data_IF_717442793136
#
_entry.id   IF_717442793136
#
_cell.length_a   1.000
_cell.length_b   1.000
_cell.length_c   1.000
_cell.angle_alpha   90.00
_cell.angle_beta   90.00
_cell.angle_gamma   90.00
#
_symmetry.space_group_name_H-M   'P 1'
#
loop_
_entity.id
_entity.type
_entity.pdbx_description
1 polymer ?
#
# COMPACT_ATOMS: atom_id res chain seq x y z
N UNK A 1 36.59 -11.17 -8.17
CA UNK A 1 36.02 -12.31 -6.99
C UNK A 1 34.78 -11.58 -7.10
N UNK A 2 33.65 -11.82 -7.74
CA UNK A 2 32.42 -11.13 -7.37
C UNK A 2 31.64 -12.33 -6.68
N UNK A 3 31.45 -11.90 -5.23
CA UNK A 3 30.93 -12.39 -4.29
C UNK A 3 28.98 -12.77 -4.81
N UNK A 4 28.82 -13.66 -5.17
CA UNK A 4 27.20 -14.04 -5.91
C UNK A 4 26.81 -14.03 -4.45
N UNK A 5 26.04 -13.27 -4.05
CA UNK A 5 24.65 -12.75 -3.32
C UNK A 5 23.82 -14.16 -3.92
N UNK A 6 23.96 -14.89 -3.05
CA UNK A 6 22.17 -16.49 -3.56
C UNK A 6 21.28 -15.57 -3.34
N UNK A 7 20.57 -15.68 -4.91
CA UNK A 7 19.33 -14.80 -4.87
C UNK A 7 18.01 -14.86 -4.03
N UNK A 8 18.16 -16.21 -3.03
CA UNK A 8 17.81 -15.95 -1.60
C UNK A 8 18.39 -16.89 -0.68
N UNK A 9 19.01 -15.50 -0.39
CA UNK A 9 19.69 -15.24 1.08
C UNK A 9 18.96 -14.95 2.24
N UNK A 10 18.44 -16.01 2.98
CA UNK A 10 17.74 -15.25 4.77
C UNK A 10 18.58 -14.13 5.50
N UNK A 11 19.89 -14.04 5.02
CA UNK A 11 20.81 -13.19 6.21
C UNK A 11 20.35 -11.90 5.44
N UNK A 12 19.95 -11.55 4.36
CA UNK A 12 19.63 -10.26 2.92
C UNK A 12 18.30 -9.98 3.33
N UNK A 13 17.81 -8.90 3.79
CA UNK A 13 16.46 -8.15 3.42
C UNK A 13 16.12 -8.22 2.01
N UNK A 14 16.48 -8.12 1.09
CA UNK A 14 16.41 -8.66 -0.26
C UNK A 14 15.81 -9.93 -0.49
N UNK A 15 16.72 -10.62 0.17
CA UNK A 15 16.84 -12.60 -0.35
C UNK A 15 15.58 -12.90 0.57
N UNK A 16 15.02 -12.47 1.68
CA UNK A 16 14.02 -13.10 2.71
C UNK A 16 12.62 -12.43 1.76
N UNK A 17 12.46 -11.26 1.26
CA UNK A 17 11.12 -10.73 1.18
C UNK A 17 11.15 -11.68 -0.73
N UNK A 18 12.28 -11.81 -1.49
CA UNK A 18 12.15 -12.53 -2.74
C UNK A 18 11.30 -14.28 -2.19
N UNK A 19 12.07 -14.64 -1.67
CA UNK A 19 11.28 -15.52 -0.52
C UNK A 19 10.46 -15.72 -0.66
N UNK A 20 9.90 -14.51 0.11
CA UNK A 20 8.35 -14.47 0.55
C UNK A 20 7.20 -14.21 -0.73
N UNK A 21 7.64 -13.57 -1.76
CA UNK A 21 7.15 -13.64 -3.26
C UNK A 21 6.84 -14.35 -3.77
N UNK A 22 8.11 -15.62 -3.79
CA UNK A 22 8.06 -16.68 -4.18
C UNK A 22 7.17 -17.69 -3.90
N UNK A 23 7.13 -17.97 -2.19
CA UNK A 23 6.22 -18.72 -1.50
C UNK A 23 4.53 -18.19 -2.17
N UNK A 24 4.14 -16.91 -1.91
CA UNK A 24 2.99 -16.71 -2.01
C UNK A 24 2.29 -17.14 -3.52
N UNK A 25 3.54 -16.71 -4.37
CA UNK A 25 3.20 -17.70 -5.81
C UNK A 25 2.98 -18.99 -5.68
N UNK A 26 4.12 -19.55 -5.26
CA UNK A 26 3.28 -21.13 -5.39
C UNK A 26 2.29 -21.63 -4.66
N UNK A 27 1.96 -20.87 -3.47
CA UNK A 27 0.42 -21.32 -2.56
C UNK A 27 -0.49 -20.68 -3.20
N UNK A 28 -0.21 -19.90 -4.10
CA UNK A 28 -1.49 -19.12 -5.05
C UNK A 28 -1.91 -20.18 -6.30
N UNK A 29 -1.07 -20.32 -6.97
CA UNK A 29 -0.97 -21.46 -7.84
C UNK A 29 -1.21 -22.69 -7.45
N UNK A 30 -1.11 -23.12 -6.15
CA UNK A 30 -1.17 -24.51 -5.67
C UNK A 30 -2.84 -24.22 -5.05
N UNK A 31 -3.04 -23.09 -4.81
CA UNK A 31 -4.27 -23.13 -4.51
C UNK A 31 -5.56 -23.00 -5.12
N UNK A 32 -5.48 -22.49 -6.55
CA UNK A 32 -6.38 -22.41 -7.64
C UNK A 32 -6.30 -23.91 -7.79
N UNK A 33 -5.11 -24.57 -7.98
CA UNK A 33 -5.70 -26.09 -8.05
C UNK A 33 -6.15 -26.73 -7.44
N UNK A 34 -5.80 -26.62 -6.05
CA UNK A 34 -6.72 -27.77 -5.58
C UNK A 34 -8.06 -26.74 -4.71
N UNK A 35 -7.86 -25.78 -5.33
CA UNK A 35 -9.96 -25.05 -5.35
C UNK A 35 -10.54 -25.91 -6.34
N UNK A 36 -10.14 -25.81 -7.56
CA UNK A 36 -10.70 -26.26 -8.91
C UNK A 36 -11.06 -27.75 -8.35
N UNK A 37 -10.19 -28.76 -8.11
CA UNK A 37 -10.03 -29.95 -7.93
C UNK A 37 -11.12 -30.02 -6.47
N UNK A 38 -10.99 -29.24 -5.46
CA UNK A 38 -11.98 -30.17 -4.38
C UNK A 38 -13.34 -29.35 -4.48
N UNK A 39 -13.76 -28.61 -5.64
CA UNK A 39 -15.01 -27.45 -6.05
C UNK A 39 -15.28 -26.53 -4.61
N UNK A 40 -13.66 -25.67 -4.23
CA UNK A 40 -13.75 -25.03 -3.08
C UNK A 40 -13.47 -23.59 -3.71
N UNK A 41 -14.45 -22.91 -3.53
CA UNK A 41 -14.20 -21.32 -4.06
C UNK A 41 -13.91 -20.40 -3.17
N UNK A 42 -13.83 -21.10 -2.01
CA UNK A 42 -12.99 -20.43 -0.85
C UNK A 42 -11.27 -19.83 -1.36
N UNK A 43 -11.20 -21.52 -1.14
CA UNK A 43 -9.79 -22.04 -1.32
C UNK A 43 -9.04 -21.43 -3.14
N UNK A 44 -10.10 -21.20 -4.43
CA UNK A 44 -10.13 -20.92 -5.39
C UNK A 44 -9.55 -18.98 -5.22
N UNK A 45 -10.38 -18.24 -4.31
CA UNK A 45 -10.21 -17.07 -3.73
C UNK A 45 -9.20 -16.60 -2.92
N UNK A 46 -8.63 -17.92 -2.21
CA UNK A 46 -7.30 -17.19 -1.44
C UNK A 46 -6.59 -17.11 -2.43
N UNK A 47 -6.24 -18.21 -3.64
CA UNK A 47 -5.19 -17.98 -4.69
C UNK A 47 -5.28 -17.28 -5.32
N UNK A 48 -6.11 -16.95 -6.33
CA UNK A 48 -6.46 -15.43 -6.82
C UNK A 48 -6.17 -14.43 -5.91
N UNK A 49 -6.75 -14.14 -5.12
CA UNK A 49 -6.24 -13.23 -4.10
C UNK A 49 -5.05 -12.97 -3.54
N UNK A 50 -4.51 -13.78 -3.36
CA UNK A 50 -3.42 -14.08 -3.49
C UNK A 50 -2.37 -13.33 -4.73
N UNK A 51 -2.18 -14.15 -5.54
CA UNK A 51 -1.84 -14.17 -7.23
C UNK A 51 -1.94 -12.53 -7.46
N UNK A 52 -3.04 -11.69 -7.37
CA UNK A 52 -3.26 -10.03 -7.71
C UNK A 52 -2.24 -9.46 -6.84
N UNK A 53 -2.45 -9.79 -5.40
CA UNK A 53 -1.43 -9.42 -4.57
C UNK A 53 0.09 -9.44 -4.71
N UNK A 54 0.67 -10.76 -4.95
CA UNK A 54 1.72 -10.52 -5.57
C UNK A 54 2.00 -9.67 -6.62
N UNK A 55 0.85 -9.86 -7.74
CA UNK A 55 1.27 -9.28 -9.00
C UNK A 55 1.24 -8.19 -8.55
N UNK A 56 0.63 -7.20 -7.38
CA UNK A 56 0.78 -5.85 -7.35
C UNK A 56 1.42 -5.01 -6.57
N UNK A 57 2.50 -6.04 -5.91
CA UNK A 57 3.76 -5.77 -5.01
C UNK A 57 4.33 -5.79 -5.95
N UNK A 58 4.48 -6.89 -6.86
CA UNK A 58 5.92 -6.64 -7.88
C UNK A 58 5.57 -5.32 -8.40
N UNK A 59 4.81 -5.20 -9.07
CA UNK A 59 4.45 -3.43 -9.70
C UNK A 59 4.93 -2.60 -8.56
N UNK A 60 4.46 -2.24 -7.29
CA UNK A 60 4.24 -1.52 -6.35
C UNK A 60 6.56 -1.26 -6.39
N UNK A 61 7.15 -2.32 -6.54
CA UNK A 61 8.52 -3.02 -6.05
C UNK A 61 9.70 -2.03 -7.54
N UNK A 62 8.87 -2.38 -8.70
CA UNK A 62 9.23 -1.28 -10.03
C UNK A 62 8.88 0.33 -10.00
N UNK A 63 7.93 0.25 -9.13
CA UNK A 63 7.32 1.97 -9.00
C UNK A 63 8.54 2.71 -7.78
N UNK A 64 8.67 1.95 -7.12
CA UNK A 64 9.60 2.11 -5.60
C UNK A 64 11.26 2.57 -6.26
N UNK A 65 11.35 1.59 -7.56
CA UNK A 65 12.68 1.71 -7.81
C UNK A 65 12.86 2.52 -8.77
N UNK A 66 11.57 2.69 -9.51
CA UNK A 66 11.89 4.10 -10.51
C UNK A 66 11.68 5.63 -9.44
N UNK A 67 11.27 5.26 -8.77
CA UNK A 67 11.03 6.53 -8.27
C UNK A 67 12.36 7.03 -7.22
N UNK A 68 13.39 6.08 -6.81
CA UNK A 68 14.54 5.77 -6.12
C UNK A 68 15.90 6.37 -6.79
N UNK A 69 15.36 5.59 -8.07
CA UNK A 69 16.48 5.75 -9.28
C UNK A 69 16.56 7.36 -10.16
N UNK A 70 15.47 8.02 -9.54
CA UNK A 70 15.14 9.17 -10.51
C UNK A 70 15.62 10.20 -9.30
N UNK A 71 15.27 9.85 -7.84
CA UNK A 71 16.07 10.97 -6.44
C UNK A 71 17.34 10.63 -6.57
N UNK A 72 17.98 9.45 -7.17
CA UNK A 72 19.13 9.61 -6.82
C UNK A 72 20.25 10.25 -8.21
N UNK A 73 19.45 10.62 -8.89
CA UNK A 73 19.99 10.60 -10.25
C UNK A 73 21.23 9.66 -11.46
N UNK A 74 20.77 8.25 -10.83
CA UNK A 74 21.58 6.93 -11.22
C UNK A 74 20.55 6.20 -12.49
N UNK A 75 21.07 6.20 -13.53
CA UNK A 75 20.71 5.28 -14.71
C UNK A 75 19.44 5.48 -15.19
N UNK A 76 19.08 6.97 -15.36
CA UNK A 76 17.46 6.89 -16.20
C UNK A 76 18.07 7.31 -17.11
N UNK A 77 17.47 7.09 -18.56
CA UNK A 77 17.79 7.28 -20.10
C UNK A 77 17.21 9.44 -19.95
N UNK A 78 18.62 9.76 -20.72
CA UNK A 78 18.28 11.07 -20.49
C UNK A 78 16.71 11.71 -21.30
N UNK A 79 16.26 10.61 -22.27
CA UNK A 79 15.31 11.34 -22.63
C UNK A 79 14.08 10.93 -21.76
N UNK A 80 13.72 10.26 -20.52
CA UNK A 80 13.11 10.09 -19.72
C UNK A 80 12.95 11.38 -18.12
N UNK A 81 14.08 11.89 -18.09
CA UNK A 81 14.30 12.36 -17.63
C UNK A 81 14.17 14.49 -17.89
N UNK A 82 14.22 14.31 -19.40
CA UNK A 82 13.66 15.83 -19.96
C UNK A 82 12.39 16.14 -20.16
N UNK A 83 11.61 14.65 -20.15
CA UNK A 83 9.73 14.36 -20.63
C UNK A 83 9.22 14.48 -18.85
N UNK A 84 10.11 14.20 -17.88
CA UNK A 84 9.49 14.21 -16.55
C UNK A 84 10.37 14.94 -15.16
N UNK A 85 10.22 16.28 -15.16
CA UNK A 85 10.69 17.28 -14.74
C UNK A 85 10.47 17.41 -13.03
N UNK A 86 8.91 16.67 -13.07
CA UNK A 86 8.75 16.68 -11.20
C UNK A 86 9.14 15.51 -10.97
N UNK A 87 10.01 14.54 -11.37
CA UNK A 87 9.90 13.12 -11.40
C UNK A 87 8.37 12.02 -11.38
N UNK A 88 8.36 11.32 -10.42
CA UNK A 88 7.83 10.17 -10.41
C UNK A 88 6.45 9.85 -9.47
N UNK A 89 6.71 10.58 -8.45
CA UNK A 89 5.85 10.49 -7.27
C UNK A 89 4.65 10.21 -7.05
N UNK A 90 3.87 10.34 -8.71
CA UNK A 90 2.61 10.34 -8.78
C UNK A 90 2.05 9.27 -8.89
N UNK A 91 3.33 8.27 -9.13
CA UNK A 91 2.86 6.51 -9.87
C UNK A 91 2.80 5.73 -8.22
N UNK A 92 2.98 6.47 -7.48
CA UNK A 92 2.85 6.20 -5.96
C UNK A 92 1.83 5.62 -5.57
N UNK A 93 0.79 7.17 -5.63
CA UNK A 93 -0.72 6.83 -5.23
C UNK A 93 -1.33 6.21 -6.74
N UNK A 94 -1.12 5.83 -7.45
CA UNK A 94 -1.99 5.51 -8.81
C UNK A 94 -1.91 4.10 -8.79
N UNK A 95 -0.47 3.32 -8.25
CA UNK A 95 -0.46 2.20 -8.11
C UNK A 95 -0.93 1.38 -6.85
N UNK A 96 -0.99 2.28 -5.58
CA UNK A 96 -2.03 1.96 -4.57
C UNK A 96 -3.45 2.10 -4.99
N UNK A 97 -3.95 2.96 -5.43
CA UNK A 97 -5.87 3.09 -6.10
C UNK A 97 -5.84 1.47 -6.81
N UNK A 98 -4.97 1.34 -8.11
CA UNK A 98 -5.17 0.22 -8.71
C UNK A 98 -4.82 -1.04 -7.61
N UNK A 99 -3.90 -1.22 -6.74
CA UNK A 99 -4.10 -2.60 -6.15
C UNK A 99 -5.53 -2.90 -5.45
N UNK A 100 -5.88 -1.26 -4.46
CA UNK A 100 -7.35 -1.48 -3.71
C UNK A 100 -8.07 -1.97 -4.38
N UNK A 101 -8.34 -1.29 -5.47
CA UNK A 101 -9.26 -1.59 -6.55
C UNK A 101 -9.46 -3.12 -7.27
N UNK A 102 -8.49 -3.41 -7.09
CA UNK A 102 -8.66 -4.89 -8.42
C UNK A 102 -8.64 -5.89 -6.79
N UNK A 103 -8.15 -5.59 -5.56
CA UNK A 103 -8.34 -6.71 -4.45
C UNK A 103 -9.92 -6.38 -4.03
N UNK A 104 -10.75 -5.33 -3.89
CA UNK A 104 -12.00 -5.08 -3.85
C UNK A 104 -12.46 -5.62 -4.99
N UNK A 105 -12.32 -5.40 -6.24
CA UNK A 105 -13.13 -6.27 -7.34
C UNK A 105 -13.22 -7.88 -7.22
N UNK A 106 -11.88 -8.48 -6.96
CA UNK A 106 -12.22 -9.61 -7.06
C UNK A 106 -12.79 -10.08 -5.64
N UNK A 107 -12.43 -9.78 -4.73
CA UNK A 107 -13.43 -9.84 -3.49
C UNK A 107 -14.84 -9.40 -3.81
N UNK A 108 -15.26 -8.68 -4.11
CA UNK A 108 -16.75 -8.36 -4.17
C UNK A 108 -17.44 -9.78 -5.33
N UNK A 109 -16.83 -10.00 -6.24
CA UNK A 109 -16.81 -11.09 -7.26
C UNK A 109 -17.23 -12.37 -6.43
N UNK A 110 -15.84 -12.11 -5.49
CA UNK A 110 -16.05 -13.78 -4.83
C UNK A 110 -17.37 -13.92 -4.11
N UNK A 111 -17.80 -12.52 -3.66
CA UNK A 111 -19.15 -12.16 -2.61
C UNK A 111 -20.41 -12.91 -3.17
N UNK A 112 -20.17 -12.10 -4.61
CA UNK A 112 -21.50 -12.25 -5.45
C UNK A 112 -21.49 -13.78 -5.68
N UNK A 113 -20.72 -14.21 -5.87
CA UNK A 113 -20.61 -16.11 -5.83
C UNK A 113 -21.22 -16.52 -4.71
N UNK A 114 -20.33 -16.25 -3.60
CA UNK A 114 -20.83 -16.68 -2.47
C UNK A 114 -21.94 -17.07 -2.43
N UNK A 115 -22.62 -15.49 -2.22
CA UNK A 115 -24.51 -15.31 -2.00
C UNK A 115 -24.92 -16.25 -3.17
N UNK A 116 -24.72 -16.26 -4.65
CA UNK A 116 -24.84 -16.63 -5.13
C UNK A 116 -25.18 -18.78 -5.16
N UNK A 117 -24.34 -19.11 -4.57
CA UNK A 117 -24.29 -20.35 -4.31
C UNK A 117 -25.42 -20.81 -3.06
N UNK A 118 -25.04 -20.04 -1.97
CA UNK A 118 -25.82 -20.06 -0.71
C UNK A 118 -27.50 -20.08 -1.69
N UNK A 119 -27.65 -18.99 -2.28
CA UNK A 119 -29.27 -19.26 -2.85
C UNK A 119 -29.49 -20.32 -3.34
N UNK A 120 -28.88 -21.16 -4.08
CA UNK A 120 -28.68 -22.10 -5.33
C UNK A 120 -28.46 -23.67 -4.20
N UNK A 121 -28.58 -23.29 -3.33
CA UNK A 121 -28.67 -24.81 -2.28
C UNK A 121 -27.29 -25.05 -1.87
N UNK A 122 -26.30 -24.08 -2.09
CA UNK A 122 -25.08 -24.27 -1.82
C UNK A 122 -24.28 -25.00 -2.78
N UNK A 123 -23.01 -25.90 -2.24
CA UNK A 123 -22.14 -26.57 -3.17
C UNK A 123 -21.07 -27.60 -2.44
N UNK A 124 -21.55 -28.75 -3.32
CA UNK A 124 -21.05 -30.15 -3.20
C UNK A 124 -19.06 -29.66 -3.09
N UNK A 125 -18.41 -30.29 -2.20
CA UNK A 125 -17.20 -29.62 -1.65
C UNK A 125 -16.45 -31.12 -0.84
N UNK A 126 -15.15 -31.47 -1.59
CA UNK A 126 -14.63 -32.56 -1.31
C UNK A 126 -13.75 -31.83 -0.29
N UNK A 127 -14.13 -32.07 1.11
CA UNK A 127 -13.40 -31.73 2.32
C UNK A 127 -12.19 -32.81 3.04
N UNK A 128 -11.66 -33.69 2.17
CA UNK A 128 -10.40 -34.51 2.05
C UNK A 128 -9.56 -33.69 1.84
N UNK A 129 -9.71 -33.15 0.20
CA UNK A 129 -8.99 -32.32 -0.62
C UNK A 129 -8.47 -30.84 0.01
N UNK A 130 -9.69 -30.47 0.55
CA UNK A 130 -9.70 -29.06 0.73
C UNK A 130 -9.18 -28.78 1.97
N UNK A 131 -9.23 -29.91 3.31
CA UNK A 131 -8.35 -30.26 4.15
C UNK A 131 -6.71 -30.66 4.06
N UNK A 132 -6.79 -31.10 3.06
CA UNK A 132 -5.18 -30.93 2.61
C UNK A 132 -4.26 -29.90 2.35
N UNK A 133 -4.88 -29.49 1.86
CA UNK A 133 -4.77 -28.17 0.94
C UNK A 133 -4.25 -26.85 2.56
N UNK A 134 -6.07 -26.65 3.14
CA UNK A 134 -6.08 -26.16 4.20
C UNK A 134 -4.57 -26.18 5.25
N UNK A 135 -4.73 -27.75 5.71
CA UNK A 135 -3.27 -27.85 6.54
C UNK A 135 -1.37 -27.37 5.64
N UNK A 136 -1.58 -27.85 4.72
CA UNK A 136 -0.56 -27.28 3.59
C UNK A 136 -0.30 -25.90 3.71
N UNK A 137 -1.21 -25.11 3.47
CA UNK A 137 -1.03 -23.66 3.32
C UNK A 137 -0.61 -23.04 4.29
N UNK A 138 -1.65 -23.33 5.96
CA UNK A 138 -1.35 -22.59 7.02
C UNK A 138 -0.17 -22.93 7.67
N UNK A 139 0.35 -24.20 7.38
CA UNK A 139 2.11 -24.35 8.23
C UNK A 139 3.05 -24.02 6.88
N UNK A 140 2.83 -23.68 5.90
CA UNK A 140 3.56 -22.22 5.11
C UNK A 140 3.46 -21.35 5.47
N UNK A 141 2.23 -20.91 5.68
CA UNK A 141 2.15 -19.14 5.83
C UNK A 141 3.11 -19.18 7.44
N UNK A 142 2.56 -20.17 8.50
CA UNK A 142 3.34 -19.68 9.63
C UNK A 142 5.21 -20.09 9.37
N UNK A 143 5.19 -20.89 8.99
CA UNK A 143 6.76 -21.01 8.87
C UNK A 143 7.56 -19.62 7.82
N UNK A 144 6.74 -19.22 7.37
CA UNK A 144 7.01 -18.38 6.78
C UNK A 144 7.15 -17.11 7.81
N UNK A 145 6.02 -16.96 8.06
CA UNK A 145 6.02 -15.76 9.41
C UNK A 145 7.15 -15.99 10.39
N UNK A 146 7.46 -17.19 11.20
CA UNK A 146 8.38 -17.55 12.14
C UNK A 146 9.44 -17.37 11.07
N UNK A 147 9.95 -17.79 9.93
CA UNK A 147 11.34 -16.83 9.13
C UNK A 147 11.15 -15.68 9.41
N UNK A 148 10.59 -15.17 8.35
CA UNK A 148 10.49 -13.33 9.16
C UNK A 148 10.47 -12.73 9.84
N UNK A 149 9.74 -13.23 11.24
CA UNK A 149 10.01 -13.07 12.73
C UNK A 149 11.28 -12.86 13.10
N UNK A 150 12.11 -13.98 12.88
CA UNK A 150 13.04 -14.40 12.99
C UNK A 150 14.58 -13.20 12.23
N UNK A 151 14.70 -13.30 10.63
CA UNK A 151 14.96 -12.20 9.98
C UNK A 151 15.14 -10.87 10.57
N UNK A 152 13.61 -10.75 10.96
CA UNK A 152 13.20 -8.81 11.35
C UNK A 152 14.27 -8.70 13.11
N UNK A 153 13.97 -9.72 13.78
CA UNK A 153 14.74 -9.17 15.02
C UNK A 153 16.00 -9.05 14.67
N UNK A 154 16.85 -9.45 13.78
CA UNK A 154 18.16 -9.19 13.45
C UNK A 154 18.53 -7.82 12.54
N UNK A 155 17.59 -8.12 11.22
CA UNK A 155 17.51 -6.52 10.16
C UNK A 155 17.33 -5.76 10.81
N UNK A 156 15.87 -5.62 11.55
CA UNK A 156 14.94 -4.85 11.65
C UNK A 156 14.41 -3.50 10.77
N UNK A 157 13.66 -4.55 9.71
CA UNK A 157 13.59 -3.60 8.99
C UNK A 157 11.94 -3.56 8.86
N UNK A 158 11.15 -2.32 8.58
CA UNK A 158 10.04 -1.84 8.27
C UNK A 158 9.46 -2.35 7.47
N UNK A 159 10.02 -2.82 5.81
CA UNK A 159 9.29 -3.87 5.45
C UNK A 159 8.71 -5.22 5.82
N UNK A 160 10.31 -5.90 6.05
CA UNK A 160 9.83 -7.36 6.90
C UNK A 160 8.73 -7.36 7.78
N UNK A 161 8.84 -6.41 8.44
CA UNK A 161 7.68 -5.98 9.69
C UNK A 161 6.12 -5.79 9.26
N UNK A 162 6.27 -5.28 8.08
CA UNK A 162 4.72 -5.01 7.44
C UNK A 162 4.59 -6.32 6.97
N UNK A 163 5.74 -7.45 5.38
CA UNK A 163 5.35 -8.81 5.46
C UNK A 163 4.75 -9.42 6.41
N UNK A 164 5.79 -9.53 7.47
CA UNK A 164 4.93 -10.49 8.68
C UNK A 164 4.19 -10.48 8.66
N UNK A 165 3.15 -9.07 9.10
CA UNK A 165 1.96 -8.42 9.26
C UNK A 165 0.77 -8.95 8.29
N UNK A 166 1.35 -9.21 6.93
CA UNK A 166 0.56 -9.83 5.94
C UNK A 166 0.38 -11.47 6.38
N UNK A 167 1.64 -11.98 6.28
CA UNK A 167 1.83 -13.37 6.79
C UNK A 167 0.96 -14.20 7.90
N UNK A 168 0.72 -13.10 9.39
CA UNK A 168 -0.14 -13.65 10.15
C UNK A 168 -1.52 -13.28 9.80
N UNK A 169 -1.33 -12.44 9.26
CA UNK A 169 -3.17 -12.15 8.35
C UNK A 169 -4.05 -13.15 7.69
N UNK A 170 -2.65 -13.83 6.35
CA UNK A 170 -3.55 -14.52 5.44
C UNK A 170 -3.08 -16.40 6.79
N UNK A 171 -2.38 -16.29 7.75
CA UNK A 171 -2.33 -17.45 8.35
C UNK A 171 -3.52 -17.42 9.12
N UNK A 172 -3.96 -16.41 9.68
CA UNK A 172 -5.54 -16.01 10.27
C UNK A 172 -6.20 -16.75 9.82
N UNK A 173 -6.39 -16.06 8.36
CA UNK A 173 -7.77 -16.45 7.33
C UNK A 173 -7.54 -17.49 7.03
N UNK A 174 -6.78 -18.42 6.92
CA UNK A 174 -6.00 -19.78 6.47
C UNK A 174 -6.70 -20.72 7.71
N UNK A 175 -6.40 -20.55 9.27
CA UNK A 175 -6.57 -21.31 10.07
C UNK A 175 -7.81 -21.09 10.49
N UNK A 176 -8.87 -19.97 10.29
CA UNK A 176 -10.40 -19.76 10.01
C UNK A 176 -11.14 -20.76 9.01
N UNK A 177 -10.69 -20.82 7.85
CA UNK A 177 -10.89 -21.50 6.39
C UNK A 177 -10.77 -23.24 7.24
N UNK A 178 -9.52 -23.86 8.07
CA UNK A 178 -9.55 -24.85 8.47
C UNK A 178 -10.73 -25.47 9.32
N UNK A 179 -10.75 -24.68 10.50
CA UNK A 179 -11.74 -24.72 11.37
C UNK A 179 -13.06 -25.33 10.56
N UNK A 180 -13.83 -24.70 9.93
CA UNK A 180 -14.60 -24.30 9.13
C UNK A 180 -15.04 -25.67 8.26
N UNK A 181 -13.64 -26.17 7.42
CA UNK A 181 -13.75 -27.17 6.61
C UNK A 181 -13.73 -28.61 7.77
N UNK A 182 -12.99 -28.26 9.23
CA UNK A 182 -12.71 -29.46 9.95
C UNK A 182 -14.78 -29.72 10.22
N UNK A 183 -15.09 -28.76 10.70
CA UNK A 183 -17.02 -28.77 11.45
C UNK A 183 -17.22 -29.74 9.80
N UNK A 184 -17.01 -29.05 8.56
CA UNK A 184 -17.76 -29.42 7.86
C UNK A 184 -17.34 -30.53 7.48
N UNK A 185 -16.54 -32.07 7.80
CA UNK A 185 -16.01 -32.82 8.12
C UNK A 185 -16.49 -33.69 8.83
N UNK A 186 -16.35 -32.92 9.92
CA UNK A 186 -16.97 -33.75 11.38
C UNK A 186 -18.69 -33.92 10.90
N UNK A 187 -19.28 -33.48 10.11
CA UNK A 187 -20.57 -33.03 9.94
C UNK A 187 -21.18 -34.56 9.06
N UNK A 188 -20.44 -34.65 8.48
CA UNK A 188 -20.45 -35.87 7.15
C UNK A 188 -21.32 -36.91 7.55
N UNK A 189 -22.48 -37.35 7.22
CA UNK A 189 -22.78 -38.87 8.20
C UNK A 189 -23.57 -38.78 9.00
N UNK A 190 -23.44 -37.40 9.57
CA UNK A 190 -24.59 -37.42 10.67
C UNK A 190 -26.07 -36.38 10.67
N UNK A 191 -27.10 -36.44 11.43
CA UNK A 191 -28.33 -35.80 11.04
C UNK A 191 -28.23 -34.15 10.27
N UNK A 192 -27.14 -33.58 10.96
CA UNK A 192 -26.69 -31.84 10.64
C UNK A 192 -26.48 -32.30 9.12
N UNK A 193 -26.21 -33.09 8.03
CA UNK A 193 -25.06 -33.30 6.59
C UNK A 193 -25.70 -32.20 5.73
N UNK A 194 -27.20 -31.51 6.32
CA UNK A 194 -27.77 -31.01 5.28
C UNK A 194 -26.77 -29.15 5.06
N UNK A 195 -26.01 -28.66 6.20
CA UNK A 195 -25.07 -28.04 5.84
C UNK A 195 -23.94 -28.01 5.73
N UNK A 196 -23.41 -29.56 5.05
CA UNK A 196 -21.98 -29.61 4.63
C UNK A 196 -21.99 -28.51 3.18
N UNK A 197 -22.57 -28.65 2.27
CA UNK A 197 -22.46 -27.70 1.21
C UNK A 197 -23.18 -26.60 1.19
N UNK A 198 -23.05 -25.43 2.02
CA UNK A 198 -23.41 -24.21 2.76
C UNK A 198 -22.27 -23.68 3.01
N UNK A 199 -21.14 -24.49 4.14
CA UNK A 199 -19.89 -24.17 4.62
C UNK A 199 -18.88 -23.13 4.04
N UNK A 200 -18.50 -23.97 2.75
CA UNK A 200 -17.68 -23.35 1.96
C UNK A 200 -18.23 -21.99 1.80
N UNK A 201 -19.31 -21.57 0.87
CA UNK A 201 -20.28 -20.47 0.85
C UNK A 201 -20.44 -19.76 1.79
N UNK A 202 -20.70 -20.04 2.74
CA UNK A 202 -20.75 -18.91 3.87
C UNK A 202 -19.35 -18.39 4.47
N UNK A 203 -18.38 -19.52 4.58
CA UNK A 203 -17.18 -18.81 4.74
C UNK A 203 -16.56 -17.99 4.07
N UNK A 204 -16.72 -18.29 1.98
CA UNK A 204 -16.04 -17.13 1.57
C UNK A 204 -16.90 -16.04 1.56
N UNK A 205 -18.25 -15.95 2.34
CA UNK A 205 -19.30 -14.62 1.96
C UNK A 205 -18.65 -14.00 3.35
N UNK A 206 -18.24 -14.46 4.38
CA UNK A 206 -17.52 -14.09 6.09
C UNK A 206 -16.36 -13.29 5.63
N UNK A 207 -15.80 -14.10 4.99
CA UNK A 207 -13.93 -13.57 4.63
C UNK A 207 -14.29 -12.19 3.75
N UNK A 208 -15.04 -12.47 2.83
CA UNK A 208 -14.88 -11.11 1.62
C UNK A 208 -15.88 -10.08 2.08
N UNK A 209 -16.60 -10.08 3.29
CA UNK A 209 -17.29 -9.19 4.23
C UNK A 209 -16.55 -8.35 5.32
N UNK A 210 -15.22 -8.98 5.42
CA UNK A 210 -13.91 -8.60 6.57
C UNK A 210 -13.00 -8.01 5.28
N UNK A 211 -13.11 -8.67 4.46
CA UNK A 211 -11.36 -7.80 3.40
C UNK A 211 -12.08 -6.68 2.95
N UNK A 212 -13.34 -6.75 2.00
CA UNK A 212 -13.76 -5.67 1.14
C UNK A 212 -13.37 -4.01 1.68
N UNK A 213 -13.72 -3.91 2.74
CA UNK A 213 -13.34 -2.53 3.91
C UNK A 213 -11.74 -2.07 3.68
N UNK A 214 -10.97 -3.39 3.96
CA UNK A 214 -9.72 -3.15 4.09
C UNK A 214 -9.26 -1.68 3.30
N UNK A 215 -9.00 -2.43 1.94
CA UNK A 215 -8.65 -1.45 0.97
C UNK A 215 -9.54 0.03 0.98
N UNK A 216 -10.49 0.15 0.92
CA UNK A 216 -11.19 1.49 0.69
C UNK A 216 -10.94 2.67 1.32
N UNK A 217 -10.18 2.54 2.49
CA UNK A 217 -9.77 4.12 3.35
C UNK A 217 -8.35 4.40 1.93
N UNK A 218 -7.25 3.07 1.56
CA UNK A 218 -6.29 3.61 0.72
C UNK A 218 -6.85 3.90 -0.35
N UNK A 219 -7.78 3.38 -1.00
CA UNK A 219 -8.20 3.59 -2.54
C UNK A 219 -8.60 5.52 -2.01
N UNK A 220 -9.71 5.67 -0.90
CA UNK A 220 -9.87 6.65 -0.94
C UNK A 220 -8.53 7.77 -0.60
N UNK A 221 -7.48 7.40 0.26
CA UNK A 221 -6.60 8.36 0.05
C UNK A 221 -5.89 8.50 -1.10
N UNK A 222 -5.54 7.12 -1.66
CA UNK A 222 -4.88 7.75 -3.12
C UNK A 222 -5.77 8.60 -4.40
N UNK A 223 -6.59 8.41 -4.09
CA UNK A 223 -7.44 9.16 -5.09
C UNK A 223 -7.61 11.01 -4.78
N UNK A 224 -7.25 10.73 -3.19
CA UNK A 224 -7.18 12.31 -3.01
C UNK A 224 -5.83 12.84 -3.21
N UNK A 225 -4.97 11.96 -2.76
CA UNK A 225 -3.93 12.76 -3.33
C UNK A 225 -3.40 12.59 -4.95
N UNK A 226 -4.31 12.33 -5.72
CA UNK A 226 -4.18 12.21 -7.42
C UNK A 226 -4.81 13.37 -7.46
N UNK A 227 -5.99 13.80 -6.92
CA UNK A 227 -6.66 14.90 -7.19
C UNK A 227 -6.46 16.00 -6.61
N UNK A 228 -4.71 15.99 -6.02
CA UNK A 228 -4.26 17.14 -5.64
C UNK A 228 -5.17 17.81 -4.17
N UNK A 229 -5.81 17.30 -3.23
CA UNK A 229 -6.50 17.35 -2.47
C UNK A 229 -5.39 17.71 -1.26
N UNK A 230 -5.96 19.15 -0.75
CA UNK A 230 -5.22 19.62 -0.08
C UNK A 230 -5.53 18.72 1.79
N UNK A 231 -3.85 18.54 1.80
CA UNK A 231 -3.61 17.77 3.74
C UNK A 231 -3.92 18.74 4.63
N UNK A 232 -5.16 18.12 5.31
CA UNK A 232 -5.70 19.31 6.14
C UNK A 232 -4.11 19.74 7.41
N UNK A 233 -3.48 18.31 7.98
CA UNK A 233 -3.00 19.03 9.00
C UNK A 233 -1.68 19.28 8.61
N UNK A 234 -1.00 19.08 7.38
CA UNK A 234 -0.10 20.24 6.56
C UNK A 234 0.12 21.60 6.02
N UNK A 235 -1.62 21.34 5.85
CA UNK A 235 -2.13 22.95 5.27
C UNK A 235 -2.25 23.92 6.84
N UNK A 236 -2.36 23.15 7.64
CA UNK A 236 -2.36 23.75 9.16
C UNK A 236 -1.09 24.11 9.80
N UNK A 237 -0.10 23.04 9.52
CA UNK A 237 1.52 23.18 10.19
C UNK A 237 1.78 24.61 8.91
N UNK A 238 1.42 24.50 7.66
CA UNK A 238 2.21 25.52 6.94
C UNK A 238 1.40 26.81 7.17
N UNK A 239 0.43 26.72 7.34
CA UNK A 239 -0.57 28.49 7.83
C UNK A 239 0.26 28.52 9.35
N UNK A 240 0.24 27.92 10.26
CA UNK A 240 0.67 28.19 11.79
C UNK A 240 2.10 29.36 11.37
N UNK A 241 2.99 28.61 10.53
CA UNK A 241 4.25 29.01 9.94
C UNK A 241 4.47 30.03 9.82
N UNK A 242 3.82 30.44 8.35
CA UNK A 242 3.38 31.42 7.42
C UNK A 242 2.64 32.81 8.26
N UNK A 243 1.69 32.40 8.98
CA UNK A 243 0.85 33.31 9.82
C UNK A 243 2.42 34.31 10.51
N UNK A 244 2.93 33.22 11.83
CA UNK A 244 4.34 33.73 12.20
C UNK A 244 5.23 34.57 11.89
N UNK A 245 5.38 34.58 10.33
CA UNK A 245 6.31 35.17 9.52
C UNK A 245 6.08 36.36 9.62
N UNK A 246 4.55 36.45 8.75
CA UNK A 246 3.82 37.44 8.81
C UNK A 246 3.54 38.30 9.81
N UNK A 247 3.64 38.52 10.90
CA UNK A 247 3.36 38.88 11.79
C UNK A 247 5.19 39.74 12.24
N UNK A 248 5.88 38.65 12.77
CA UNK A 248 7.61 38.79 12.55
C UNK A 248 8.07 40.17 11.47
N UNK A 249 7.52 40.11 10.14
CA UNK A 249 8.19 41.13 9.64
C UNK A 249 7.68 41.61 9.00
N UNK A 250 6.32 41.84 9.28
CA UNK A 250 5.19 42.73 8.90
C UNK A 250 4.45 42.68 7.69
N UNK A 251 4.61 41.60 7.20
CA UNK A 251 4.59 41.39 5.33
C UNK A 251 2.43 41.48 5.72
N UNK A 252 1.99 42.01 4.46
CA UNK A 252 0.81 42.63 4.30
C UNK A 252 -0.24 41.07 4.64
N UNK A 253 0.36 40.01 3.95
CA UNK A 253 -0.57 38.83 4.05
C UNK A 253 -0.12 37.65 3.43
N UNK A 254 -0.45 36.37 3.57
CA UNK A 254 0.44 35.04 3.20
C UNK A 254 -0.93 34.29 1.90
N UNK A 255 -0.47 33.78 1.10
CA UNK A 255 -1.55 32.35 0.53
C UNK A 255 -0.81 31.39 0.61
N UNK A 256 -1.30 30.22 0.97
CA UNK A 256 -0.84 28.63 0.67
C UNK A 256 -1.27 27.85 -0.15
N UNK A 257 -0.20 27.20 -0.97
CA UNK A 257 -1.13 26.25 -1.66
C UNK A 257 0.02 24.82 -1.20
N UNK A 258 -0.80 23.83 -0.51
CA UNK A 258 -0.22 23.05 -0.24
C UNK A 258 -0.72 21.41 -1.19
N UNK A 259 -0.54 20.43 -1.75
CA UNK A 259 -0.75 19.30 -1.89
C UNK A 259 0.24 18.43 -1.72
N UNK A 260 -0.46 16.95 -1.36
CA UNK A 260 0.54 15.84 -1.07
C UNK A 260 0.49 14.73 -2.48
N UNK A 261 1.43 14.21 -3.18
CA UNK A 261 1.22 13.28 -3.74
C UNK A 261 2.45 11.93 -3.42
N UNK A 262 1.99 10.70 -2.99
CA UNK A 262 2.56 9.75 -2.39
C UNK A 262 3.37 10.09 -1.49
N UNK A 263 4.82 10.34 -1.44
CA UNK A 263 5.68 11.00 -0.72
C UNK A 263 5.78 12.04 -0.58
N UNK A 264 5.57 12.94 -1.86
CA UNK A 264 5.83 13.89 -2.50
C UNK A 264 4.95 15.07 -1.63
N UNK A 265 5.91 16.15 -0.73
CA UNK A 265 5.48 17.42 -0.45
C UNK A 265 5.10 18.75 -1.41
N UNK A 266 4.45 19.16 -1.67
CA UNK A 266 4.34 20.45 -2.21
C UNK A 266 3.82 21.62 -1.41
N UNK A 267 4.66 22.53 -1.56
CA UNK A 267 4.24 23.99 -0.87
C UNK A 267 5.06 24.90 -1.65
N UNK A 268 4.03 25.85 -1.97
CA UNK A 268 3.74 27.13 -2.44
C UNK A 268 3.06 28.21 -1.81
N UNK A 269 4.03 28.77 -1.02
CA UNK A 269 3.99 30.42 -0.22
C UNK A 269 4.17 31.54 -0.76
N UNK A 270 3.42 31.71 -1.46
CA UNK A 270 3.39 33.33 -1.58
C UNK A 270 3.14 34.34 -0.08
N UNK A 271 3.98 35.32 0.25
CA UNK A 271 4.28 36.34 0.99
C UNK A 271 3.88 37.55 0.33
N UNK A 272 2.82 37.95 0.78
CA UNK A 272 2.50 39.79 0.55
C UNK A 272 3.10 40.66 1.14
N UNK A 273 4.25 41.11 0.63
CA UNK A 273 5.08 42.24 1.01
C UNK A 273 3.95 43.90 0.66
N UNK A 274 3.86 44.80 2.16
CA UNK A 274 3.88 45.86 1.70
C UNK A 274 4.63 46.74 0.39
N UNK A 275 4.38 47.50 -0.18
CA UNK A 275 4.83 48.02 -1.74
C UNK A 275 5.66 49.31 -1.20
N UNK A 276 5.57 49.79 0.55
CA UNK A 276 6.55 50.65 0.92
C UNK A 276 7.22 50.05 1.36
N UNK A 277 7.79 48.70 1.63
CA UNK A 277 8.99 48.09 2.17
C UNK A 277 10.62 48.07 1.65
N UNK A 278 11.16 48.74 2.24
CA UNK A 278 12.69 48.92 1.49
C UNK A 278 13.23 47.66 0.56
N UNK A 279 13.75 48.04 -0.50
CA UNK A 279 14.33 47.29 -1.68
C UNK A 279 15.55 46.41 -0.31
N UNK A 280 15.67 45.38 -0.40
CA UNK A 280 16.06 43.80 -0.04
C UNK A 280 16.96 43.70 -0.86
N UNK A 281 18.62 43.39 -0.19
CA UNK A 281 18.92 42.24 -1.32
C UNK A 281 18.78 41.23 -1.71
N UNK A 282 18.89 40.08 -2.93
CA UNK A 282 18.71 38.99 -2.70
C UNK A 282 18.90 37.98 -1.90
N UNK A 283 20.04 38.23 -1.33
CA UNK A 283 20.57 37.48 -0.38
C UNK A 283 20.00 37.32 1.08
N UNK A 284 19.36 38.38 1.29
CA UNK A 284 18.31 38.55 2.41
C UNK A 284 16.80 38.40 2.38
N UNK A 285 16.50 38.10 0.92
CA UNK A 285 15.11 37.08 0.48
C UNK A 285 15.53 35.75 0.92
N UNK A 286 17.07 35.27 0.02
CA UNK A 286 17.16 34.16 0.57
C UNK A 286 16.95 33.33 2.06
N UNK A 287 18.18 34.28 2.66
CA UNK A 287 17.95 33.76 4.29
C UNK A 287 16.57 34.05 4.58
N UNK A 288 15.85 34.53 4.40
CA UNK A 288 13.94 34.21 4.64
C UNK A 288 13.62 33.14 4.48
N UNK A 289 13.54 32.60 3.13
CA UNK A 289 13.24 31.65 2.25
C UNK A 289 13.74 30.10 3.22
N UNK A 290 15.78 30.02 3.56
CA UNK A 290 16.14 29.33 4.44
C UNK A 290 15.34 29.59 5.68
N UNK A 291 14.66 30.59 6.45
CA UNK A 291 14.39 30.11 8.21
C UNK A 291 12.74 29.77 7.65
N UNK A 292 12.41 29.99 6.79
CA UNK A 292 11.09 29.56 6.30
C UNK A 292 10.93 27.97 6.33
N UNK A 293 12.33 27.53 5.29
CA UNK A 293 12.17 26.14 4.75
C UNK A 293 12.54 25.29 6.33
N UNK A 294 13.48 25.99 6.94
CA UNK A 294 13.36 25.21 8.66
C UNK A 294 12.31 25.26 9.22
N UNK A 295 11.51 26.35 9.47
CA UNK A 295 10.58 26.40 10.28
C UNK A 295 8.98 25.42 9.99
N UNK A 296 9.48 24.88 8.66
CA UNK A 296 8.62 23.87 7.92
C UNK A 296 9.06 22.81 7.91
N UNK A 297 10.08 22.19 8.80
CA UNK A 297 10.59 21.15 8.98
C UNK A 297 12.18 20.82 8.02
N UNK A 298 12.68 19.61 8.02
CA UNK A 298 14.31 19.47 7.88
C UNK A 298 13.63 19.17 6.49
N UNK A 299 15.04 19.58 5.22
CA UNK A 299 15.44 19.30 4.15
C UNK A 299 15.20 17.83 3.61
N UNK A 300 13.62 17.77 3.08
CA UNK A 300 14.01 16.06 2.61
C UNK A 300 13.94 16.03 1.46
N UNK A 301 14.40 15.58 0.22
CA UNK A 301 14.25 14.97 -1.21
C UNK A 301 12.60 14.97 -1.81
N UNK A 302 11.89 14.78 -1.05
CA UNK A 302 10.54 14.46 -0.74
C UNK A 302 9.75 15.89 -0.26
N UNK A 303 10.27 16.85 -0.32
CA UNK A 303 9.37 18.13 -0.17
C UNK A 303 9.89 19.02 -0.92
N UNK A 304 9.10 19.19 -1.76
CA UNK A 304 8.99 20.54 -2.91
C UNK A 304 8.63 21.86 -1.89
N UNK A 305 9.23 22.83 -2.31
CA UNK A 305 8.74 24.45 -1.50
C UNK A 305 9.29 25.18 -2.18
N UNK A 306 8.49 26.26 -2.89
CA UNK A 306 8.60 27.61 -3.55
C UNK A 306 7.86 28.48 -2.29
N UNK A 307 8.64 29.81 -2.32
CA UNK A 307 8.41 30.73 -1.51
C UNK A 307 9.09 31.93 -2.24
N UNK A 308 7.50 32.51 -2.58
CA UNK A 308 7.63 33.71 -3.26
C UNK A 308 7.11 35.39 -2.27
N UNK A 309 8.48 36.35 -2.73
CA UNK A 309 7.59 37.79 -2.06
C UNK A 309 7.55 38.67 -3.17
N UNK A 310 6.20 39.14 -3.16
CA UNK A 310 5.67 39.82 -4.02
C UNK A 310 4.75 40.88 -3.48
N UNK A 311 4.68 41.71 -4.01
CA UNK A 311 4.06 43.12 -3.37
C UNK A 311 2.57 43.25 -4.30
N UNK A 312 2.36 42.60 -5.53
CA UNK A 312 1.12 42.52 -5.85
C UNK A 312 0.40 41.00 -5.48
N UNK A 313 -1.09 40.83 -4.76
CA UNK A 313 -1.57 40.48 -4.62
C UNK A 313 -2.25 39.12 -5.55
N UNK A 314 -2.18 39.76 -6.99
CA UNK A 314 -2.70 38.90 -8.16
C UNK A 314 -1.86 37.73 -8.44
N UNK A 315 -0.47 37.68 -7.79
CA UNK A 315 0.57 36.62 -8.24
C UNK A 315 0.63 35.85 -7.49
N UNK A 316 -0.58 35.72 -6.20
CA UNK A 316 -0.54 34.64 -5.56
C UNK A 316 -2.18 33.96 -5.57
N UNK A 317 -2.94 34.59 -6.35
CA UNK A 317 -4.08 33.83 -6.76
C UNK A 317 -4.34 32.69 -7.47
#
# INVERSE_FOLDING_TARGET
MTSGTALFDLRTEQGVLRISIAVTLCIAVIGIGFGVASGSFSIVFDGVYSLVDASMSALSLVVVRLITSYATARGLPRKLRERFTMGFWHLEPMVLALNGILLSGVAVYALINAVSSLLKGGRELEFGLALIYAVLTLTACVAIALAEARANRRIRSAFLHMDLKGWIMSASITAALLVAFCIGYGVQGTRYEWISPYIDPAVLAVVCAVIIPLPLSVIRQALSEMLLVTPADLKQHVDSVAQAFVERYRFASYRAYVAKVGRSQEIELYFIVPPDMPARTVAAWDSLRDEIGNALGADSPDRWLTVVFTGDPEWAE
#
